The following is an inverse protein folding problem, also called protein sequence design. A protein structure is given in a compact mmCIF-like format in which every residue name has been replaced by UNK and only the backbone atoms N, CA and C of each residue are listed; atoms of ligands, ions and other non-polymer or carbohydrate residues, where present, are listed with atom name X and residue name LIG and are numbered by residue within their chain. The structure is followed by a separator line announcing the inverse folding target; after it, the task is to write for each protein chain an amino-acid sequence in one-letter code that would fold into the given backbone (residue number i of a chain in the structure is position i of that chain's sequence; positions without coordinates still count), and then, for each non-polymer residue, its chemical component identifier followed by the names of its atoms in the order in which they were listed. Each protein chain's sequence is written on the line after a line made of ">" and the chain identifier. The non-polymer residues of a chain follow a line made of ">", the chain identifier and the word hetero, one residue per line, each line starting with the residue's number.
data_IF_948994804274
#
_entry.id   IF_948994804274
#
_cell.length_a   1.000
_cell.length_b   1.000
_cell.length_c   1.000
_cell.angle_alpha   90.00
_cell.angle_beta   90.00
_cell.angle_gamma   90.00
#
_symmetry.space_group_name_H-M   'P 1'
#
loop_
_entity.id
_entity.type
_entity.pdbx_description
1 polymer ?
#
# COMPACT_ATOMS: atom_id res chain seq x y z
N UNK A 1 -1.43 -21.72 12.47
CA UNK A 1 -1.41 -20.79 11.04
C UNK A 1 0.19 -20.26 10.71
N UNK A 2 0.45 -19.71 9.66
CA UNK A 2 1.61 -19.05 9.18
C UNK A 2 1.43 -17.94 9.37
N UNK A 3 2.18 -16.99 9.99
CA UNK A 3 2.69 -15.79 9.84
C UNK A 3 3.78 -15.79 8.58
N UNK A 4 3.23 -14.89 7.94
CA UNK A 4 3.74 -14.83 6.72
C UNK A 4 4.16 -12.87 6.64
N UNK A 5 5.48 -12.67 6.68
CA UNK A 5 6.03 -11.27 6.35
C UNK A 5 7.41 -10.83 6.24
N UNK A 6 7.08 -9.56 5.28
CA UNK A 6 8.67 -9.56 4.60
C UNK A 6 9.70 -9.63 5.69
N UNK A 7 11.20 -9.77 5.19
CA UNK A 7 11.80 -10.28 6.09
C UNK A 7 12.59 -9.10 6.60
N UNK A 8 12.40 -8.00 6.84
CA UNK A 8 12.95 -6.73 7.17
C UNK A 8 11.92 -6.65 8.54
N UNK A 9 10.69 -7.26 8.70
CA UNK A 9 9.45 -7.28 9.63
C UNK A 9 10.17 -7.00 10.70
N UNK A 10 11.03 -7.76 11.38
CA UNK A 10 11.45 -7.81 12.61
C UNK A 10 12.39 -6.54 13.14
N UNK A 11 12.98 -6.09 11.90
CA UNK A 11 13.68 -4.60 12.17
C UNK A 11 12.73 -3.47 12.56
N UNK A 12 11.73 -3.17 12.15
CA UNK A 12 10.49 -2.27 12.46
C UNK A 12 10.48 -2.20 14.42
N UNK A 13 10.96 -0.58 14.91
CA UNK A 13 10.73 -0.67 15.98
C UNK A 13 10.27 0.68 15.94
N UNK A 14 9.47 1.35 16.96
CA UNK A 14 8.67 2.77 17.18
C UNK A 14 9.79 3.47 17.27
N UNK A 15 10.52 4.46 16.50
CA UNK A 15 11.18 5.70 16.94
C UNK A 15 10.90 6.85 18.01
N UNK A 16 9.82 6.62 18.76
CA UNK A 16 8.73 7.56 19.66
C UNK A 16 9.36 8.85 19.24
N UNK A 17 10.19 9.07 20.11
CA UNK A 17 9.76 10.88 20.07
C UNK A 17 10.97 11.36 19.00
N UNK A 18 11.53 10.45 18.23
CA UNK A 18 12.69 11.34 16.71
C UNK A 18 11.21 10.92 16.03
N UNK A 19 9.95 10.58 15.90
CA UNK A 19 9.14 10.44 14.81
C UNK A 19 8.63 11.93 14.57
N UNK A 20 8.68 12.30 12.87
CA UNK A 20 8.32 13.79 12.59
C UNK A 20 7.04 13.42 12.36
N UNK A 21 6.58 12.69 12.04
CA UNK A 21 4.77 12.30 11.55
C UNK A 21 4.34 11.40 12.86
N UNK A 22 4.34 11.87 13.83
CA UNK A 22 3.53 10.64 14.74
C UNK A 22 1.76 10.31 14.64
N UNK A 23 2.25 8.72 14.33
CA UNK A 23 0.63 8.21 13.89
C UNK A 23 -0.17 8.44 15.25
N UNK A 24 0.37 8.71 16.80
CA UNK A 24 -0.14 9.23 17.22
C UNK A 24 -0.86 10.90 17.45
N UNK A 25 -1.08 11.45 16.27
CA UNK A 25 -1.79 12.83 15.98
C UNK A 25 -2.63 12.53 14.80
N UNK A 26 -3.18 13.39 14.47
CA UNK A 26 -3.94 13.83 13.14
C UNK A 26 -5.17 12.66 12.99
N UNK A 27 -5.46 11.68 13.89
CA UNK A 27 -6.84 10.77 13.57
C UNK A 27 -7.26 10.36 14.67
N UNK A 28 -8.31 9.55 15.17
CA UNK A 28 -8.81 9.28 16.28
C UNK A 28 -8.68 7.94 16.63
N UNK A 29 -8.02 7.39 18.08
CA UNK A 29 -7.51 6.51 18.21
C UNK A 29 -8.22 5.31 18.93
N UNK A 30 -8.91 4.47 17.85
CA UNK A 30 -9.99 3.63 18.65
C UNK A 30 -9.10 2.40 19.77
N UNK A 31 -9.97 2.17 20.63
CA UNK A 31 -9.33 1.48 22.04
C UNK A 31 -10.38 0.41 21.80
N UNK A 32 -9.74 -1.25 21.70
CA UNK A 32 -10.54 -2.55 21.62
C UNK A 32 -11.44 -2.52 22.89
N UNK A 33 -12.03 -3.28 23.15
CA UNK A 33 -13.04 -3.54 24.68
C UNK A 33 -12.06 -4.22 25.92
N UNK A 34 -11.37 -4.96 25.23
CA UNK A 34 -10.27 -5.89 26.18
C UNK A 34 -9.67 -4.64 27.19
N UNK A 35 -8.70 -3.73 26.50
CA UNK A 35 -7.91 -2.52 26.76
C UNK A 35 -8.24 -1.90 27.12
N UNK A 36 -10.27 -1.10 27.03
CA UNK A 36 -10.69 -0.05 27.19
C UNK A 36 -10.71 -1.01 29.10
N UNK A 37 -11.55 -2.16 28.99
CA UNK A 37 -12.01 -2.49 30.46
C UNK A 37 -10.28 -2.41 31.47
N UNK A 38 -9.24 -2.46 30.73
CA UNK A 38 -8.13 -2.89 31.80
C UNK A 38 -8.20 -1.38 31.86
N UNK A 39 -8.10 -0.50 30.96
CA UNK A 39 -7.89 1.27 31.06
C UNK A 39 -8.50 1.61 32.25
N UNK A 40 -9.79 1.20 32.70
CA UNK A 40 -10.86 1.44 33.72
C UNK A 40 -10.81 0.58 35.07
N UNK A 41 -9.80 -0.06 35.14
CA UNK A 41 -8.77 -0.79 36.24
C UNK A 41 -7.84 -0.54 36.71
N UNK A 42 -6.94 0.30 36.64
CA UNK A 42 -5.92 1.20 36.50
C UNK A 42 -6.64 2.31 37.59
N UNK A 43 -5.76 2.19 39.29
CA UNK A 43 -5.92 3.24 39.85
C UNK A 43 -4.53 4.21 39.86
N UNK A 44 -4.80 4.95 41.18
CA UNK A 44 -3.80 5.93 41.63
C UNK A 44 -4.00 7.66 40.57
N UNK A 45 -2.94 8.29 40.34
CA UNK A 45 -3.34 9.66 39.65
C UNK A 45 -2.99 9.16 37.82
N UNK A 46 -2.54 8.23 37.86
CA UNK A 46 -2.50 7.78 36.46
C UNK A 46 -3.66 7.33 35.76
N UNK A 47 -4.22 6.23 36.59
CA UNK A 47 -5.15 5.65 35.99
C UNK A 47 -6.87 6.59 36.19
N UNK A 48 -6.73 7.76 36.85
CA UNK A 48 -7.29 8.57 36.87
C UNK A 48 -7.00 9.76 35.29
N UNK A 49 -6.02 10.10 34.69
CA UNK A 49 -6.08 10.74 33.88
C UNK A 49 -6.28 9.76 33.00
N UNK A 50 -6.01 8.26 32.51
CA UNK A 50 -6.24 8.17 31.76
C UNK A 50 -7.44 7.68 31.04
N UNK A 51 -8.62 7.36 32.14
CA UNK A 51 -9.82 7.08 32.20
C UNK A 51 -10.67 9.13 31.63
N UNK A 52 -9.69 10.31 32.34
CA UNK A 52 -10.47 11.26 31.75
C UNK A 52 -9.98 11.36 29.84
N UNK A 53 -8.70 10.70 29.72
CA UNK A 53 -8.63 10.48 28.09
C UNK A 53 -9.28 10.21 27.72
N UNK A 54 -9.95 9.30 27.45
CA UNK A 54 -11.34 8.07 26.71
C UNK A 54 -12.50 8.85 27.08
N UNK A 55 -13.21 8.40 25.86
CA UNK A 55 -14.47 8.74 25.81
C UNK A 55 -15.29 7.19 24.99
N UNK A 56 -16.52 7.36 25.00
CA UNK A 56 -17.30 6.39 24.46
C UNK A 56 -17.82 7.16 23.18
N UNK A 57 -17.90 6.76 22.17
CA UNK A 57 -18.39 7.31 21.00
C UNK A 57 -19.85 6.75 20.74
N UNK A 58 -21.11 7.57 20.17
CA UNK A 58 -22.24 7.62 19.93
C UNK A 58 -21.97 6.67 18.53
N UNK A 59 -23.03 5.63 19.48
CA UNK A 59 -23.42 4.61 17.97
C UNK A 59 -23.80 4.80 16.82
N UNK A 60 -24.35 6.04 16.73
CA UNK A 60 -24.61 6.95 15.52
C UNK A 60 -23.61 7.48 14.60
N UNK A 61 -22.43 7.70 15.18
CA UNK A 61 -20.93 8.19 14.93
C UNK A 61 -20.06 7.38 14.58
N UNK A 62 -19.76 6.67 13.73
CA UNK A 62 -18.91 5.75 12.95
C UNK A 62 -19.05 4.41 14.16
N UNK A 63 -20.12 3.65 14.14
CA UNK A 63 -20.19 2.30 14.65
C UNK A 63 -19.81 2.59 16.28
N UNK A 64 -19.75 3.70 16.86
CA UNK A 64 -19.81 3.72 18.28
C UNK A 64 -17.86 3.20 18.84
N UNK A 65 -18.21 2.64 20.00
CA UNK A 65 -17.05 2.47 20.40
C UNK A 65 -16.34 2.98 21.76
N UNK A 66 -15.02 2.90 21.59
CA UNK A 66 -13.88 3.76 22.28
C UNK A 66 -12.68 4.26 21.91
N UNK A 67 -12.67 5.39 22.14
CA UNK A 67 -11.18 6.44 21.60
C UNK A 67 -10.84 7.53 22.95
N UNK A 68 -9.65 7.20 22.27
CA UNK A 68 -8.53 8.19 22.69
C UNK A 68 -8.88 9.64 22.30
N UNK A 69 -9.41 10.45 23.40
CA UNK A 69 -9.27 12.03 23.08
C UNK A 69 -8.58 12.52 22.62
N UNK A 70 -8.88 13.61 21.81
CA UNK A 70 -7.64 14.64 21.03
C UNK A 70 -7.39 15.39 21.96
N UNK A 71 -6.45 16.24 21.54
CA UNK A 71 -5.77 17.36 22.15
C UNK A 71 -5.11 18.70 21.40
N UNK A 72 -5.30 19.94 21.82
CA UNK A 72 -4.85 20.82 20.72
C UNK A 72 -4.58 20.85 19.59
N UNK A 73 -3.86 20.48 18.33
CA UNK A 73 -3.41 19.91 16.87
C UNK A 73 -4.37 19.15 16.71
N UNK A 74 -5.46 18.56 17.38
CA UNK A 74 -5.49 16.52 17.11
C UNK A 74 -4.70 15.51 17.61
N UNK A 75 -3.87 15.75 18.24
CA UNK A 75 -2.78 14.66 19.50
C UNK A 75 -3.80 14.42 20.37
N UNK A 76 -3.63 12.55 20.46
CA UNK A 76 -3.85 11.74 21.61
C UNK A 76 -3.06 12.44 23.23
N UNK A 77 -4.43 12.28 23.71
CA UNK A 77 -4.17 12.69 24.93
C UNK A 77 -3.24 11.76 25.78
N UNK A 78 -2.89 10.64 25.68
CA UNK A 78 -1.79 10.32 25.77
C UNK A 78 -0.07 10.10 25.37
N UNK A 79 -0.23 11.45 24.29
CA UNK A 79 1.17 11.87 23.54
C UNK A 79 1.32 12.95 24.54
N UNK A 80 2.66 12.82 25.16
CA UNK A 80 2.86 14.30 25.38
C UNK A 80 4.01 15.45 24.80
N UNK A 81 4.55 16.56 25.23
CA UNK A 81 5.10 17.61 25.17
C UNK A 81 6.55 16.94 24.65
N UNK A 82 6.96 15.66 24.82
CA UNK A 82 7.95 15.20 24.57
C UNK A 82 8.20 14.10 23.32
N UNK A 83 6.86 14.24 22.67
CA UNK A 83 6.32 12.72 21.81
C UNK A 83 6.58 11.38 21.98
N UNK A 84 6.10 11.55 23.11
CA UNK A 84 6.67 10.00 24.14
C UNK A 84 5.00 9.76 24.59
N UNK A 85 4.23 8.39 24.62
CA UNK A 85 3.35 7.96 25.02
C UNK A 85 3.27 7.46 26.57
N UNK A 86 2.72 8.30 27.15
CA UNK A 86 2.29 8.57 28.58
C UNK A 86 1.92 6.96 28.74
N UNK A 87 0.98 6.30 28.33
CA UNK A 87 0.32 4.82 28.13
C UNK A 87 1.70 4.20 28.11
N UNK A 88 2.52 3.64 27.31
CA UNK A 88 3.91 2.91 27.18
C UNK A 88 4.46 3.00 28.31
N UNK A 89 4.77 4.56 29.11
CA UNK A 89 5.93 4.53 29.36
C UNK A 89 5.14 4.31 30.87
N UNK A 90 4.22 4.21 31.22
CA UNK A 90 3.50 4.09 32.85
C UNK A 90 2.92 2.49 33.20
N UNK A 91 2.59 2.12 31.98
CA UNK A 91 2.08 1.06 32.21
C UNK A 91 2.72 -0.14 31.34
N UNK A 92 3.43 0.00 30.45
CA UNK A 92 4.81 -0.64 29.69
C UNK A 92 3.77 -0.90 28.28
N UNK A 93 4.30 -1.82 27.53
CA UNK A 93 4.38 -2.70 25.82
C UNK A 93 2.72 -2.62 25.94
N UNK A 94 2.84 -4.10 26.73
CA UNK A 94 1.33 -5.01 27.37
C UNK A 94 0.24 -4.05 27.34
N UNK A 95 -0.02 -2.98 27.61
CA UNK A 95 -0.71 -2.03 27.88
C UNK A 95 -1.40 -1.44 26.94
N UNK A 96 -0.44 -1.17 25.30
CA UNK A 96 -1.24 -0.67 24.65
C UNK A 96 -2.53 -1.28 23.94
N UNK A 97 -3.75 -0.58 23.30
CA UNK A 97 -4.41 -1.12 22.61
C UNK A 97 -4.16 -1.68 21.29
N UNK A 98 -5.29 -2.65 20.47
CA UNK A 98 -4.99 -3.36 19.61
C UNK A 98 -3.75 -2.43 18.20
N UNK A 99 -4.95 -1.19 17.89
CA UNK A 99 -4.53 -0.26 17.45
C UNK A 99 -3.16 0.12 17.14
N UNK A 100 -2.44 0.27 18.79
CA UNK A 100 -1.48 1.25 18.86
C UNK A 100 0.18 0.17 18.78
N UNK A 101 -0.90 -1.18 18.95
CA UNK A 101 0.30 -2.41 18.86
C UNK A 101 0.80 -2.80 17.30
N UNK A 102 -0.69 -3.00 16.42
CA UNK A 102 -0.65 -3.33 15.22
C UNK A 102 0.20 -2.16 14.48
N UNK A 103 -0.29 -1.05 14.30
CA UNK A 103 0.47 -0.10 13.40
C UNK A 103 1.43 -0.05 13.65
N UNK A 104 2.49 0.00 12.34
CA UNK A 104 2.35 -0.19 10.80
C UNK A 104 1.43 -1.22 10.21
N UNK A 105 1.14 -2.29 10.72
CA UNK A 105 0.97 -3.53 10.38
C UNK A 105 -0.25 -3.72 9.53
N UNK A 106 -0.44 -3.88 8.37
CA UNK A 106 -1.76 -4.56 8.14
C UNK A 106 -1.63 -6.38 7.47
N UNK A 107 -2.32 -6.45 7.94
CA UNK A 107 -3.03 -7.80 7.81
C UNK A 107 -3.78 -8.36 7.09
N UNK A 108 -3.87 -9.82 6.31
CA UNK A 108 -4.90 -10.08 5.30
C UNK A 108 -5.19 -11.70 6.15
N UNK A 109 -5.80 -12.10 5.83
CA UNK A 109 -6.14 -13.50 6.55
C UNK A 109 -6.74 -14.43 5.03
N UNK A 110 -6.19 -14.98 4.74
CA UNK A 110 -6.55 -16.25 4.05
C UNK A 110 -5.62 -17.60 4.05
N UNK A 111 -6.73 -18.58 4.82
CA UNK A 111 -6.52 -20.24 4.63
C UNK A 111 -6.40 -20.25 6.08
N UNK A 112 -4.88 -21.13 6.23
CA UNK A 112 -4.48 -21.20 7.49
C UNK A 112 -2.66 -20.04 8.00
N UNK A 113 -2.82 -19.16 7.10
CA UNK A 113 -2.07 -17.71 6.58
C UNK A 113 -2.55 -16.23 6.82
N UNK A 114 -1.67 -15.87 7.94
CA UNK A 114 -1.78 -14.54 8.39
C UNK A 114 -0.62 -13.24 7.71
N UNK A 115 -1.17 -12.73 6.56
CA UNK A 115 0.03 -12.16 5.61
C UNK A 115 -0.09 -11.07 6.29
N UNK A 116 1.41 -9.95 6.71
CA UNK A 116 1.86 -9.22 7.12
C UNK A 116 2.06 -8.00 6.45
N UNK A 117 2.32 -6.82 6.14
CA UNK A 117 2.89 -6.19 5.38
C UNK A 117 3.25 -4.75 6.41
N UNK A 118 4.17 -4.13 6.49
CA UNK A 118 4.09 -2.59 6.91
C UNK A 118 4.14 -1.68 6.20
N UNK A 119 2.97 -0.75 6.89
CA UNK A 119 2.60 0.47 5.69
C UNK A 119 3.81 1.55 5.74
N UNK A 120 3.31 2.41 4.25
CA UNK A 120 4.61 3.67 4.69
C UNK A 120 4.12 4.88 4.66
N UNK A 121 2.66 4.70 5.48
CA UNK A 121 2.62 5.95 6.69
C UNK A 121 3.58 6.05 7.57
N UNK A 122 3.81 5.09 7.89
CA UNK A 122 5.14 5.00 8.80
C UNK A 122 6.33 5.55 8.29
N UNK A 123 7.36 6.99 8.82
CA UNK A 123 8.49 7.29 8.29
C UNK A 123 9.77 6.16 8.49
N UNK A 124 9.69 5.21 9.49
CA UNK A 124 10.49 4.59 9.71
C UNK A 124 10.41 3.63 9.10
N UNK A 125 9.25 3.22 8.68
CA UNK A 125 9.21 1.48 7.42
C UNK A 125 9.72 2.07 6.40
N UNK A 126 9.30 3.30 5.70
CA UNK A 126 9.66 3.88 4.54
C UNK A 126 11.54 4.30 4.97
N UNK A 127 12.42 4.13 6.40
CA UNK A 127 13.92 4.38 5.85
C UNK A 127 14.25 2.90 5.61
N UNK A 128 13.19 1.64 6.62
CA UNK A 128 13.82 0.64 6.21
C UNK A 128 13.54 0.41 5.28
N UNK A 129 12.50 -0.02 4.28
CA UNK A 129 11.91 0.08 3.43
C UNK A 129 13.19 0.24 2.12
N UNK A 130 13.20 1.32 1.74
CA UNK A 130 13.91 2.30 0.72
C UNK A 130 15.88 2.59 0.78
N UNK A 131 15.68 2.26 2.19
CA UNK A 131 17.59 2.22 2.35
C UNK A 131 18.17 0.87 2.08
N UNK A 132 17.09 -0.25 1.52
CA UNK A 132 17.83 -1.07 1.78
C UNK A 132 17.88 -1.31 -0.25
N UNK A 133 18.79 -2.87 -0.25
CA UNK A 133 19.15 -2.75 -1.83
C UNK A 133 18.98 -4.46 -2.22
N UNK A 134 18.49 -5.46 -1.12
CA UNK A 134 18.69 -6.92 -1.34
C UNK A 134 16.92 -6.67 -1.84
N UNK A 135 16.67 -7.70 -2.78
CA UNK A 135 15.26 -8.06 -2.95
C UNK A 135 14.29 -8.20 -1.95
N UNK A 136 13.39 -7.95 -1.82
CA UNK A 136 12.61 -8.32 -1.30
C UNK A 136 11.71 -9.77 -1.01
N UNK A 137 11.46 -9.80 0.04
CA UNK A 137 11.07 -11.41 0.15
C UNK A 137 10.31 -11.52 1.47
N UNK A 138 8.71 -12.54 1.17
CA UNK A 138 8.32 -12.57 2.49
C UNK A 138 8.92 -14.29 3.26
N UNK A 139 9.21 -14.13 4.66
CA UNK A 139 9.54 -15.37 4.88
C UNK A 139 7.81 -15.79 6.04
N UNK A 140 7.64 -17.31 6.66
CA UNK A 140 6.88 -17.95 7.38
C UNK A 140 7.23 -18.05 8.30
N UNK A 141 6.78 -17.68 9.05
CA UNK A 141 6.71 -18.53 11.08
C UNK A 141 5.37 -19.39 11.53
N UNK A 142 6.02 -20.26 11.41
CA UNK A 142 4.62 -21.47 11.93
C UNK A 142 4.66 -20.59 13.44
N UNK A 143 3.35 -20.72 14.00
CA UNK A 143 2.59 -20.05 14.87
C UNK A 143 1.41 -21.25 15.38
N UNK A 144 1.34 -21.82 16.94
CA UNK A 144 0.04 -22.08 17.29
C UNK A 144 -1.45 -21.79 17.27
N UNK A 145 -1.88 -22.88 16.89
CA UNK A 145 -3.38 -22.00 16.21
C UNK A 145 -3.86 -22.08 14.95
N UNK A 146 -5.10 -21.96 14.81
CA UNK A 146 -5.63 -21.94 13.12
C UNK A 146 -6.04 -20.26 12.97
N UNK A 147 -5.56 -19.89 11.94
CA UNK A 147 -6.92 -18.57 11.15
C UNK A 147 -7.57 -19.03 10.04
N UNK A 148 -7.99 -20.55 9.49
CA UNK A 148 -8.24 -20.97 8.54
C UNK A 148 -10.28 -20.97 8.93
N UNK A 149 -10.91 -20.02 8.51
CA UNK A 149 -12.02 -20.21 8.58
C UNK A 149 -13.00 -21.06 7.73
N UNK A 150 -12.51 -21.86 6.77
CA UNK A 150 -12.92 -22.86 5.89
C UNK A 150 -13.67 -21.90 5.13
N UNK A 151 -13.50 -20.87 4.75
CA UNK A 151 -14.59 -20.37 3.55
C UNK A 151 -13.48 -19.85 1.84
N UNK A 152 -12.39 -20.35 2.78
CA UNK A 152 -11.37 -20.23 1.21
C UNK A 152 -11.34 -21.52 0.62
N UNK A 153 -11.28 -21.44 -0.94
CA UNK A 153 -10.88 -22.78 -1.89
C UNK A 153 -9.37 -23.27 -1.28
N UNK A 154 -8.81 -24.24 -0.80
CA UNK A 154 -7.29 -24.34 -0.58
C UNK A 154 -6.75 -24.44 -2.06
N UNK A 155 -6.88 -24.86 -3.54
CA UNK A 155 -6.36 -24.74 -4.53
C UNK A 155 -6.44 -23.32 -5.03
N UNK A 156 -6.91 -22.62 -4.57
CA UNK A 156 -6.96 -21.04 -5.40
C UNK A 156 -6.31 -20.74 -4.27
N UNK A 157 -6.15 -20.80 -3.15
CA UNK A 157 -5.04 -19.98 -2.29
C UNK A 157 -3.80 -20.32 -2.57
N UNK A 158 -3.90 -21.72 -2.68
CA UNK A 158 -2.24 -22.19 -2.96
C UNK A 158 -2.27 -21.55 -4.56
N UNK A 159 -3.12 -21.23 -5.40
CA UNK A 159 -3.02 -20.80 -6.89
C UNK A 159 -2.33 -19.44 -6.55
N UNK A 160 -3.22 -18.65 -5.63
CA UNK A 160 -3.07 -16.90 -5.41
C UNK A 160 -1.57 -16.95 -4.85
N UNK A 161 -1.00 -18.01 -3.81
CA UNK A 161 0.37 -17.76 -3.30
C UNK A 161 1.61 -17.82 -4.30
N UNK A 162 1.21 -18.87 -5.75
CA UNK A 162 2.01 -18.59 -6.25
C UNK A 162 2.05 -17.71 -7.20
N UNK A 163 1.07 -16.94 -7.92
CA UNK A 163 1.02 -15.96 -8.61
C UNK A 163 1.28 -14.81 -7.92
N UNK A 164 1.37 -14.51 -6.81
CA UNK A 164 2.06 -13.65 -5.93
C UNK A 164 3.64 -13.23 -5.96
N UNK A 165 4.15 -14.73 -5.75
CA UNK A 165 5.56 -15.04 -5.69
C UNK A 165 6.04 -14.67 -7.17
N UNK A 166 5.12 -14.89 -8.39
CA UNK A 166 5.78 -14.68 -9.60
C UNK A 166 5.45 -13.35 -9.79
N UNK A 167 4.70 -12.59 -9.48
CA UNK A 167 4.58 -11.24 -9.60
C UNK A 167 5.68 -10.43 -8.96
N UNK A 168 6.14 -10.47 -8.09
CA UNK A 168 7.53 -9.82 -7.14
C UNK A 168 8.63 -10.90 -8.20
N UNK A 169 8.47 -11.76 -8.42
CA UNK A 169 10.25 -12.42 -9.29
C UNK A 169 10.04 -10.89 -10.69
N UNK A 170 8.89 -10.97 -11.28
CA UNK A 170 8.55 -9.81 -12.76
C UNK A 170 9.36 -8.57 -12.26
N UNK A 171 8.59 -7.80 -11.28
CA UNK A 171 8.90 -6.68 -10.43
C UNK A 171 10.14 -7.02 -10.20
N UNK A 172 11.41 -7.62 -9.21
CA UNK A 172 12.60 -7.70 -8.89
C UNK A 172 13.47 -8.14 -10.07
N UNK A 173 12.72 -8.61 -11.12
CA UNK A 173 14.13 -8.58 -12.36
C UNK A 173 14.65 -7.50 -13.15
N UNK A 174 15.58 -7.54 -12.32
CA UNK A 174 16.92 -6.30 -12.91
C UNK A 174 17.48 -6.22 -13.82
N UNK A 175 17.41 -6.82 -14.36
CA UNK A 175 18.03 -7.18 -16.00
C UNK A 175 16.84 -6.47 -16.99
N UNK A 176 15.78 -5.89 -16.84
CA UNK A 176 14.63 -5.43 -17.69
C UNK A 176 14.81 -3.68 -16.33
N UNK A 177 14.67 -2.87 -17.18
CA UNK A 177 14.05 -1.59 -16.50
C UNK A 177 12.62 -1.06 -15.80
N UNK A 178 12.60 -0.37 -14.56
CA UNK A 178 10.98 -0.70 -14.07
C UNK A 178 9.72 -0.81 -15.18
N UNK A 179 9.89 0.48 -16.06
CA UNK A 179 8.46 0.58 -17.18
C UNK A 179 8.93 -0.94 -17.75
N UNK A 180 9.76 -1.40 -18.45
CA UNK A 180 9.38 -3.14 -18.84
C UNK A 180 8.69 -4.14 -17.87
N UNK A 181 9.23 -3.91 -16.35
CA UNK A 181 8.69 -4.68 -15.49
C UNK A 181 7.27 -4.97 -15.27
N UNK A 182 6.86 -3.28 -15.18
CA UNK A 182 5.64 -2.75 -14.69
C UNK A 182 4.84 -3.53 -15.99
N UNK A 183 4.72 -3.40 -17.17
CA UNK A 183 4.40 -4.20 -18.56
C UNK A 183 3.77 -5.34 -18.34
N UNK A 184 5.08 -6.11 -17.80
CA UNK A 184 5.40 -7.72 -17.70
C UNK A 184 4.40 -7.71 -16.27
N UNK A 185 4.65 -7.09 -15.19
CA UNK A 185 3.29 -7.57 -14.46
C UNK A 185 1.82 -7.57 -14.61
N UNK A 186 1.63 -6.08 -15.47
CA UNK A 186 0.38 -5.61 -16.01
C UNK A 186 -0.48 -7.32 -16.67
N UNK A 187 1.00 -7.78 -17.56
CA UNK A 187 0.54 -8.83 -18.50
C UNK A 187 0.00 -9.96 -17.94
N UNK A 188 1.16 -10.27 -16.65
CA UNK A 188 0.66 -11.74 -16.24
C UNK A 188 -0.49 -11.53 -15.34
N UNK A 189 -0.71 -10.32 -14.82
CA UNK A 189 -2.01 -10.74 -13.83
C UNK A 189 -3.55 -10.68 -15.02
N UNK A 190 -3.42 -9.96 -16.13
CA UNK A 190 -4.13 -10.41 -16.94
C UNK A 190 -4.66 -11.79 -18.02
N UNK A 191 -3.51 -12.10 -17.75
CA UNK A 191 -3.44 -13.40 -17.98
C UNK A 191 -4.46 -14.29 -16.96
N UNK A 192 -3.60 -14.19 -15.40
CA UNK A 192 -4.07 -14.63 -14.47
C UNK A 192 -5.92 -14.52 -14.60
N UNK A 193 -5.90 -13.79 -14.64
CA UNK A 193 -7.76 -13.46 -14.78
C UNK A 193 -8.23 -13.53 -16.04
N UNK A 194 -7.82 -13.89 -16.70
CA UNK A 194 -8.43 -15.26 -17.73
C UNK A 194 -8.42 -16.20 -17.45
N UNK A 195 -7.54 -16.88 -16.89
CA UNK A 195 -7.31 -18.36 -15.85
C UNK A 195 -8.16 -17.96 -14.81
N UNK A 196 -8.54 -17.37 -14.21
CA UNK A 196 -9.51 -17.36 -12.75
C UNK A 196 -10.69 -17.28 -13.85
N UNK A 197 -11.18 -16.58 -14.65
CA UNK A 197 -12.46 -16.08 -14.98
C UNK A 197 -13.17 -17.72 -15.52
N UNK A 198 -12.11 -18.45 -16.38
CA UNK A 198 -12.47 -20.14 -16.73
C UNK A 198 -12.67 -21.16 -16.22
N UNK A 199 -11.92 -21.30 -14.80
CA UNK A 199 -11.71 -21.71 -13.40
C UNK A 199 -13.59 -21.36 -12.85
N UNK A 200 -13.76 -20.53 -12.90
CA UNK A 200 -15.19 -19.50 -12.33
C UNK A 200 -16.79 -19.97 -13.54
N UNK A 201 -16.09 -19.98 -14.68
CA UNK A 201 -17.02 -20.51 -15.70
C UNK A 201 -17.45 -21.88 -15.81
N UNK A 202 -16.37 -22.55 -15.39
CA UNK A 202 -16.43 -24.22 -15.35
C UNK A 202 -16.42 -24.67 -13.47
N UNK A 203 -17.00 -23.58 -12.81
CA UNK A 203 -17.04 -24.14 -11.37
C UNK A 203 -16.27 -25.36 -10.84
N UNK A 204 -14.99 -25.55 -11.58
CA UNK A 204 -13.83 -25.77 -11.31
C UNK A 204 -12.23 -25.06 -10.91
N UNK A 205 -11.98 -25.31 -9.60
CA UNK A 205 -10.74 -24.33 -9.85
C UNK A 205 -9.34 -25.25 -9.47
N UNK A 206 -9.79 -26.75 -9.95
CA UNK A 206 -8.82 -27.52 -9.91
C UNK A 206 -7.46 -27.47 -11.34
N UNK A 207 -8.76 -26.72 -12.62
CA UNK A 207 -7.80 -26.25 -13.37
C UNK A 207 -6.71 -25.32 -13.09
N UNK A 208 -6.77 -24.54 -11.95
CA UNK A 208 -5.77 -23.45 -11.79
C UNK A 208 -4.22 -24.36 -11.51
N UNK A 209 -4.76 -25.54 -10.84
CA UNK A 209 -3.16 -26.46 -10.81
C UNK A 209 -2.38 -26.76 -12.01
N UNK A 210 -3.22 -27.17 -13.10
CA UNK A 210 -3.06 -27.48 -14.01
C UNK A 210 -2.35 -26.44 -14.92
N UNK A 211 -2.59 -25.36 -14.96
CA UNK A 211 -2.50 -24.54 -15.66
C UNK A 211 -1.27 -23.83 -15.28
N UNK A 212 -0.95 -23.89 -14.02
CA UNK A 212 0.32 -23.49 -13.54
C UNK A 212 1.59 -24.22 -14.06
N UNK A 213 1.18 -25.56 -13.65
CA UNK A 213 2.20 -26.52 -14.10
C UNK A 213 2.63 -27.09 -15.77
N UNK A 214 1.80 -27.20 -16.19
CA UNK A 214 1.67 -27.30 -17.66
C UNK A 214 1.80 -26.25 -18.89
N UNK A 215 1.11 -24.85 -18.49
CA UNK A 215 0.52 -24.24 -19.72
C UNK A 215 1.35 -22.54 -19.19
N UNK A 216 1.47 -22.27 -17.98
CA UNK A 216 2.08 -20.92 -17.53
C UNK A 216 2.84 -20.37 -18.43
N UNK A 217 4.27 -21.01 -17.92
CA UNK A 217 5.43 -20.39 -18.89
C UNK A 217 5.21 -20.30 -20.19
N UNK A 218 4.66 -21.38 -21.02
CA UNK A 218 4.45 -21.52 -22.51
C UNK A 218 4.05 -20.37 -23.07
N UNK A 219 2.55 -20.09 -22.18
CA UNK A 219 1.66 -18.90 -22.25
C UNK A 219 2.15 -17.21 -22.50
N UNK A 220 2.83 -17.38 -21.20
CA UNK A 220 3.92 -16.14 -20.59
C UNK A 220 4.65 -16.11 -22.11
N UNK A 221 5.51 -16.54 -22.67
CA UNK A 221 6.52 -16.43 -23.81
C UNK A 221 5.39 -15.88 -24.79
N UNK A 222 4.14 -16.87 -25.09
CA UNK A 222 3.84 -16.44 -26.03
C UNK A 222 2.69 -15.39 -26.05
N UNK A 223 2.52 -14.90 -24.78
CA UNK A 223 2.03 -13.51 -24.48
C UNK A 223 2.97 -12.27 -25.22
N UNK A 224 4.49 -12.45 -24.15
CA UNK A 224 5.48 -11.94 -24.47
C UNK A 224 5.98 -11.41 -26.31
N UNK A 225 5.66 -12.89 -26.86
CA UNK A 225 6.08 -12.50 -28.46
C UNK A 225 4.75 -11.87 -28.71
N UNK A 226 3.28 -11.74 -29.15
CA UNK A 226 2.07 -11.32 -29.84
C UNK A 226 1.76 -9.56 -29.32
N UNK A 227 2.85 -9.58 -27.76
CA UNK A 227 2.31 -7.82 -27.24
C UNK A 227 3.20 -7.35 -27.14
N UNK A 228 4.53 -8.16 -27.14
CA UNK A 228 5.91 -7.14 -27.44
C UNK A 228 7.15 -7.47 -28.33
N UNK A 229 7.12 -8.84 -28.87
CA UNK A 229 8.26 -8.80 -29.69
C UNK A 229 6.88 -8.45 -30.80
N UNK A 230 7.12 -8.12 -31.41
CA UNK A 230 6.50 -7.47 -33.11
C UNK A 230 5.40 -6.64 -33.29
N UNK A 231 4.94 -5.96 -32.22
CA UNK A 231 4.00 -4.31 -32.17
C UNK A 231 5.19 -3.44 -32.12
N UNK A 232 4.95 -2.12 -33.15
CA UNK A 232 5.74 -1.07 -32.41
C UNK A 232 5.62 -1.24 -30.99
N UNK A 233 6.80 -1.33 -29.98
CA UNK A 233 6.55 -0.77 -28.61
C UNK A 233 5.78 0.27 -28.75
N UNK A 234 4.41 0.33 -27.26
CA UNK A 234 3.75 1.35 -27.22
C UNK A 234 4.47 2.82 -27.23
N UNK A 235 4.48 3.81 -28.02
CA UNK A 235 5.28 4.87 -27.95
C UNK A 235 5.02 5.67 -26.56
N UNK A 236 5.69 5.69 -25.32
CA UNK A 236 5.60 6.34 -24.70
C UNK A 236 5.52 7.85 -24.91
N UNK A 237 4.06 8.04 -24.51
CA UNK A 237 3.02 9.25 -25.06
C UNK A 237 2.71 10.07 -23.42
N UNK A 238 3.95 10.07 -22.73
CA UNK A 238 3.31 11.45 -21.30
C UNK A 238 2.38 12.56 -22.24
N UNK A 239 1.23 12.72 -21.75
CA UNK A 239 0.59 13.44 -22.11
C UNK A 239 -0.38 13.86 -20.37
N UNK A 240 -0.17 15.16 -20.86
CA UNK A 240 -0.74 15.63 -19.85
C UNK A 240 -2.29 15.43 -19.59
N UNK A 241 -3.03 15.17 -20.38
CA UNK A 241 -4.13 14.30 -20.30
C UNK A 241 -4.38 13.31 -19.53
N UNK A 242 -3.24 12.19 -19.84
CA UNK A 242 -3.58 11.03 -18.89
C UNK A 242 -2.82 11.55 -17.48
N UNK A 243 -2.39 12.26 -17.25
CA UNK A 243 -1.92 12.75 -15.73
C UNK A 243 -3.36 13.58 -15.24
N UNK A 244 -4.39 14.31 -16.31
CA UNK A 244 -5.54 14.46 -16.20
C UNK A 244 -6.60 14.15 -15.34
N UNK A 245 -6.59 12.81 -16.08
CA UNK A 245 -7.40 11.99 -16.15
C UNK A 245 -7.34 11.15 -15.01
N UNK A 246 -6.17 10.51 -14.31
CA UNK A 246 -5.57 9.89 -13.84
C UNK A 246 -5.93 10.91 -12.54
N UNK A 247 -5.48 12.11 -12.40
CA UNK A 247 -5.52 12.96 -11.05
C UNK A 247 -6.93 13.32 -10.40
N UNK A 248 -7.69 13.44 -11.39
CA UNK A 248 -8.66 13.54 -10.96
C UNK A 248 -9.44 12.90 -9.89
N UNK A 249 -9.17 11.38 -10.34
CA UNK A 249 -9.60 9.96 -9.49
C UNK A 249 -9.45 10.42 -7.59
N UNK A 250 -8.15 10.82 -7.68
CA UNK A 250 -7.20 10.98 -6.50
C UNK A 250 -8.14 12.46 -5.78
N UNK A 251 -8.14 13.06 -6.54
CA UNK A 251 -8.77 14.76 -6.32
C UNK A 251 -9.89 15.11 -5.46
N UNK A 252 -10.90 13.83 -6.15
CA UNK A 252 -12.21 13.40 -5.69
C UNK A 252 -12.68 12.40 -4.10
N UNK A 253 -10.83 12.31 -4.07
CA UNK A 253 -10.89 11.04 -3.00
C UNK A 253 -11.66 11.85 -1.40
N UNK A 254 -12.12 11.43 -0.44
CA UNK A 254 -11.75 11.47 1.06
C UNK A 254 -10.32 12.48 1.45
N UNK A 255 -10.62 13.41 2.01
CA UNK A 255 -9.27 14.10 2.54
C UNK A 255 -8.87 13.69 3.96
N UNK A 256 -7.90 13.70 4.13
CA UNK A 256 -7.20 12.96 5.64
C UNK A 256 -6.27 13.85 6.40
N UNK A 257 -5.67 14.46 5.43
CA UNK A 257 -4.36 15.40 5.66
C UNK A 257 -3.98 16.75 4.85
N UNK A 258 -3.91 17.93 5.21
CA UNK A 258 -3.46 19.18 5.04
C UNK A 258 -1.98 18.82 4.23
N UNK A 259 -1.39 18.06 4.45
CA UNK A 259 -0.62 17.56 3.02
C UNK A 259 -1.18 17.17 2.20
N UNK A 260 -1.68 16.78 2.10
CA UNK A 260 -2.62 16.07 0.71
C UNK A 260 -3.26 17.00 -0.01
N UNK A 261 -3.67 17.76 0.90
CA UNK A 261 -4.54 19.19 0.01
C UNK A 261 -3.15 20.38 -0.81
N UNK A 262 -2.47 20.30 0.12
CA UNK A 262 -0.88 20.88 -0.41
C UNK A 262 -0.31 19.99 -1.46
N UNK A 263 -0.42 19.40 -1.46
CA UNK A 263 0.20 18.07 -2.99
C UNK A 263 -0.96 18.74 -4.36
N UNK A 264 -2.07 18.69 -3.79
CA UNK A 264 -3.03 18.71 -5.36
C UNK A 264 -3.27 20.21 -5.42
N UNK A 265 -3.19 21.28 -4.41
CA UNK A 265 -2.93 22.53 -5.35
C UNK A 265 -1.37 22.74 -5.93
N UNK A 266 -0.18 22.06 -5.44
CA UNK A 266 1.10 21.59 -5.75
C UNK A 266 0.99 21.34 -7.33
N UNK A 267 0.04 20.33 -7.38
CA UNK A 267 0.02 19.58 -9.00
C UNK A 267 -0.77 20.94 -9.91
N UNK A 268 -2.16 21.20 -9.29
CA UNK A 268 -2.82 22.39 -10.51
C UNK A 268 -1.47 23.47 -10.66
N UNK A 269 -0.71 24.04 -10.17
CA UNK A 269 -0.39 24.88 -10.11
C UNK A 269 1.44 24.86 -11.38
N UNK A 270 1.88 23.19 -10.87
CA UNK A 270 2.88 23.13 -11.46
C UNK A 270 2.88 22.30 -13.15
N UNK A 271 1.71 21.48 -13.37
CA UNK A 271 1.52 20.00 -14.30
C UNK A 271 0.52 21.11 -15.29
N UNK A 272 0.57 21.51 -16.86
CA UNK A 272 -0.12 22.33 -17.47
C UNK A 272 0.96 21.29 -18.66
N UNK A 273 -0.41 21.59 -19.61
CA UNK A 273 -0.06 20.79 -20.82
C UNK A 273 0.99 20.97 -21.62
N UNK A 274 1.91 22.01 -21.05
CA UNK A 274 3.30 22.47 -21.67
C UNK A 274 4.43 22.23 -20.98
N UNK A 275 3.91 21.66 -19.40
CA UNK A 275 4.76 21.36 -18.62
C UNK A 275 5.20 20.28 -18.19
N UNK A 276 3.91 19.81 -18.29
CA UNK A 276 3.90 18.31 -17.33
C UNK A 276 5.08 16.83 -18.22
N UNK A 277 4.74 16.72 -19.04
CA UNK A 277 5.85 16.03 -20.30
C UNK A 277 7.54 16.38 -19.56
N UNK A 278 7.33 17.63 -19.67
CA UNK A 278 9.09 17.79 -19.53
C UNK A 278 9.41 17.82 -18.51
N UNK A 279 8.40 18.46 -17.36
CA UNK A 279 8.80 18.14 -15.98
C UNK A 279 9.16 16.62 -15.21
N UNK A 280 8.42 15.57 -15.76
CA UNK A 280 8.11 14.12 -15.68
C UNK A 280 9.53 13.57 -16.14
N UNK A 281 9.88 14.31 -17.75
CA UNK A 281 11.65 13.80 -18.11
C UNK A 281 12.48 14.15 -17.50
N UNK A 282 12.39 15.39 -16.82
CA UNK A 282 13.95 15.44 -16.33
C UNK A 282 14.17 14.70 -15.32
N UNK A 283 13.11 14.39 -14.10
CA UNK A 283 12.88 14.07 -13.04
C UNK A 283 13.50 12.92 -13.24
N UNK A 284 13.00 12.24 -14.62
CA UNK A 284 13.57 10.51 -15.20
C UNK A 284 14.75 10.44 -15.53
N UNK A 285 15.37 11.07 -15.98
CA UNK A 285 16.62 11.73 -16.80
C UNK A 285 17.41 12.19 -15.75
N UNK A 286 17.50 12.54 -14.02
CA UNK A 286 17.97 13.29 -13.11
C UNK A 286 19.05 11.74 -12.71
N UNK A 287 19.77 12.05 -12.16
CA UNK A 287 20.88 11.10 -10.45
C UNK A 287 19.74 10.29 -10.02
N UNK A 288 18.67 11.40 -9.78
CA UNK A 288 18.06 11.12 -8.15
C UNK A 288 16.90 9.98 -8.67
N UNK A 289 16.47 10.06 -9.51
CA UNK A 289 15.43 8.80 -10.39
C UNK A 289 16.15 7.31 -9.73
N UNK A 290 15.28 6.46 -9.15
CA UNK A 290 15.68 5.79 -8.54
C UNK A 290 15.11 4.20 -9.19
N UNK A 291 15.18 3.66 -9.76
CA UNK A 291 14.97 2.52 -10.20
C UNK A 291 15.03 1.20 -9.36
N UNK A 292 15.63 1.28 -8.09
CA UNK A 292 15.16 0.57 -7.07
C UNK A 292 14.58 0.88 -5.84
N UNK A 293 14.16 1.95 -5.99
CA UNK A 293 13.20 2.78 -4.80
C UNK A 293 11.43 2.35 -5.37
N UNK A 294 11.45 2.23 -7.11
CA UNK A 294 10.52 1.90 -7.14
C UNK A 294 10.15 0.36 -7.77
N UNK A 295 11.08 -0.52 -7.54
CA UNK A 295 10.75 -1.90 -7.19
C UNK A 295 10.56 -1.99 -5.67
N UNK A 296 10.98 -1.45 -4.91
CA UNK A 296 11.14 -1.58 -3.44
C UNK A 296 9.30 -1.15 -3.16
N UNK A 297 8.51 -0.07 -4.16
CA UNK A 297 7.35 0.51 -3.97
C UNK A 297 6.46 -0.19 -4.74
N UNK A 298 6.68 -0.95 -5.80
CA UNK A 298 5.80 -1.98 -6.72
C UNK A 298 5.53 -3.39 -5.79
N UNK A 299 6.74 -3.26 -5.25
CA UNK A 299 6.41 -5.11 -4.43
C UNK A 299 5.89 -4.84 -2.96
N UNK A 300 5.95 -3.57 -2.51
CA UNK A 300 4.86 -3.26 -1.69
C UNK A 300 3.73 -3.14 -1.72
N UNK A 301 3.54 -2.76 -2.67
CA UNK A 301 1.96 -2.69 -3.16
C UNK A 301 1.57 -3.76 -3.82
N UNK A 302 2.37 -4.61 -3.89
CA UNK A 302 1.97 -5.87 -4.42
C UNK A 302 1.43 -6.75 -3.19
N UNK A 303 2.58 -6.93 -1.93
CA UNK A 303 1.85 -6.96 -0.65
C UNK A 303 0.30 -6.89 0.15
N UNK A 304 0.72 -5.64 -0.09
CA UNK A 304 -0.49 -4.64 0.38
C UNK A 304 -1.76 -4.86 0.06
N UNK A 305 -1.79 -5.01 -1.51
CA UNK A 305 -2.84 -4.81 -2.38
C UNK A 305 -3.59 -6.33 -3.28
N UNK A 306 -2.32 -7.10 -4.13
CA UNK A 306 -2.64 -8.20 -4.62
C UNK A 306 -3.31 -9.68 -4.22
N UNK A 307 -3.50 -9.89 -3.11
CA UNK A 307 -3.84 -10.60 -2.14
C UNK A 307 -4.86 -10.59 -1.89
N UNK A 308 -5.78 -9.31 -1.62
CA UNK A 308 -7.21 -9.07 -1.47
C UNK A 308 -7.76 -9.30 -2.54
N UNK A 309 -7.43 -10.32 -3.85
CA UNK A 309 -8.29 -10.84 -4.68
C UNK A 309 -8.39 -12.07 -4.51
N UNK A 310 -7.89 -12.76 -3.37
CA UNK A 310 -8.73 -14.13 -2.59
C UNK A 310 -10.34 -13.86 -2.45
N UNK A 311 -10.67 -12.85 -2.18
CA UNK A 311 -12.18 -12.45 -1.38
C UNK A 311 -12.62 -12.02 -2.70
N UNK A 312 -12.74 -11.85 -4.34
CA UNK A 312 -13.39 -11.19 -4.75
C UNK A 312 -13.16 -11.77 -6.89
N UNK A 313 -11.77 -12.29 -6.43
CA UNK A 313 -11.53 -13.16 -7.63
C UNK A 313 -11.20 -12.14 -8.90
N UNK A 314 -10.98 -10.89 -8.14
CA UNK A 314 -10.24 -9.45 -9.21
C UNK A 314 -8.77 -9.18 -9.25
N UNK A 315 -7.72 -10.17 -9.64
CA UNK A 315 -6.65 -9.48 -9.55
C UNK A 315 -6.50 -8.76 -10.60
N UNK A 316 -6.80 -8.37 -11.15
CA UNK A 316 -6.71 -7.55 -12.51
C UNK A 316 -6.82 -6.24 -12.52
N UNK A 317 -7.90 -5.90 -11.45
CA UNK A 317 -8.34 -4.66 -10.63
C UNK A 317 -6.88 -3.72 -9.66
N UNK A 318 -6.64 -5.20 -9.05
CA UNK A 318 -5.67 -4.60 -8.05
C UNK A 318 -4.66 -4.62 -8.96
N UNK A 319 -3.81 -5.31 -9.94
CA UNK A 319 -3.04 -5.18 -10.33
C UNK A 319 -2.83 -3.55 -11.52
N UNK A 320 -3.52 -3.06 -11.51
CA UNK A 320 -3.63 -1.93 -12.20
C UNK A 320 -3.83 -0.81 -11.01
N UNK A 321 -4.53 -1.15 -9.80
CA UNK A 321 -4.70 -0.17 -8.84
C UNK A 321 -2.83 0.27 -8.02
N UNK A 322 -1.99 -0.97 -8.25
CA UNK A 322 -0.83 -1.29 -7.76
C UNK A 322 -0.08 -0.45 -9.29
N UNK A 323 0.34 -0.07 -10.17
CA UNK A 323 0.70 0.38 -11.29
C UNK A 323 0.08 1.92 -11.13
N UNK A 324 -0.88 1.96 -11.21
CA UNK A 324 -1.85 3.45 -10.57
C UNK A 324 -0.96 4.21 -9.96
N UNK A 325 -1.16 3.59 -8.28
CA UNK A 325 -0.79 4.11 -7.13
C UNK A 325 0.80 4.36 -7.81
N UNK A 326 1.97 3.68 -8.54
CA UNK A 326 3.13 4.04 -8.44
C UNK A 326 3.32 5.17 -9.41
N UNK A 327 2.57 5.24 -10.31
CA UNK A 327 2.26 6.54 -11.25
C UNK A 327 2.58 7.63 -10.73
N UNK A 328 1.19 7.86 -9.51
CA UNK A 328 0.97 8.81 -9.20
C UNK A 328 2.45 9.40 -8.05
N UNK A 329 2.95 8.55 -7.09
CA UNK A 329 4.04 8.63 -6.36
C UNK A 329 5.27 9.22 -7.57
N UNK A 330 5.23 8.49 -8.47
CA UNK A 330 6.32 9.14 -9.34
C UNK A 330 5.86 10.63 -9.62
N UNK A 331 4.59 10.70 -10.42
CA UNK A 331 4.35 12.90 -10.02
C UNK A 331 4.40 13.10 -8.76
N UNK A 332 4.20 12.68 -7.71
CA UNK A 332 4.29 13.17 -6.46
C UNK A 332 6.17 14.05 -6.67
N UNK A 333 6.81 12.67 -6.79
CA UNK A 333 7.98 12.73 -6.59
C UNK A 333 8.38 14.05 -7.70
N UNK A 334 8.79 13.91 -8.89
CA UNK A 334 8.69 14.78 -9.85
C UNK A 334 8.23 15.79 -9.52
N UNK A 335 6.93 16.22 -8.51
CA UNK A 335 6.57 17.38 -8.24
C UNK A 335 7.80 17.89 -7.14
N UNK A 336 8.21 17.20 -6.24
CA UNK A 336 9.11 17.56 -5.13
C UNK A 336 10.41 17.42 -5.92
N UNK A 337 10.77 17.03 -6.61
CA UNK A 337 11.93 17.34 -7.82
C UNK A 337 12.17 18.84 -7.98
N UNK A 338 11.56 19.39 -8.49
CA UNK A 338 11.24 20.04 -9.09
C UNK A 338 11.10 21.88 -7.77
N UNK A 339 10.27 21.56 -7.06
CA UNK A 339 9.92 22.23 -5.83
C UNK A 339 11.53 22.61 -5.08
N UNK A 340 12.16 21.32 -5.35
CA UNK A 340 13.69 21.46 -4.60
C UNK A 340 14.40 21.94 -5.39
N UNK A 341 14.31 22.64 -6.43
CA UNK A 341 15.15 23.36 -7.28
C UNK A 341 16.57 22.26 -8.01
N UNK A 342 16.01 20.84 -8.38
CA UNK A 342 16.21 19.63 -9.42
C UNK A 342 16.76 18.72 -8.19
N UNK A 343 16.74 19.00 -7.33
CA UNK A 343 17.17 17.75 -6.13
C UNK A 343 15.78 16.88 -6.09
N UNK A 344 16.46 15.85 -5.48
CA UNK A 344 15.48 14.60 -4.65
C UNK A 344 16.16 13.69 -3.83
N UNK A 345 15.62 13.60 -2.78
CA UNK A 345 16.71 12.46 -1.36
C UNK A 345 15.98 11.93 -1.23
N UNK A 346 16.70 10.87 -0.70
CA UNK A 346 16.28 9.97 0.42
C UNK A 346 14.89 10.19 1.20
N UNK A 347 15.16 11.42 1.81
CA UNK A 347 14.15 11.81 2.72
C UNK A 347 12.59 12.28 1.77
N UNK A 348 12.98 12.82 0.90
CA UNK A 348 11.89 12.98 -0.06
C UNK A 348 11.00 11.89 -0.66
N UNK A 349 11.87 10.86 -0.99
CA UNK A 349 11.06 9.59 -1.09
C UNK A 349 10.40 9.20 -0.29
N UNK A 350 10.88 8.93 1.17
CA UNK A 350 10.20 8.48 2.28
C UNK A 350 8.52 9.05 2.64
N UNK A 351 9.36 10.66 2.45
CA UNK A 351 8.01 11.85 2.83
C UNK A 351 6.94 11.87 2.14
N UNK A 352 7.05 11.57 0.27
CA UNK A 352 6.14 11.85 -0.49
C UNK A 352 5.10 9.76 -0.42
N UNK A 353 6.19 8.85 -0.12
CA UNK A 353 5.57 7.85 -0.10
C UNK A 353 4.58 7.67 1.17
N UNK A 354 5.13 7.99 2.27
CA UNK A 354 4.26 8.21 3.75
C UNK A 354 2.87 9.72 3.00
N UNK A 355 2.72 10.67 2.36
CA UNK A 355 2.01 11.12 2.20
C UNK A 355 1.15 10.53 1.41
N UNK A 356 0.99 9.78 0.39
CA UNK A 356 0.05 8.91 -0.53
C UNK A 356 -0.34 7.88 0.52
N UNK A 357 0.70 6.77 1.39
CA UNK A 357 0.45 5.51 2.29
C UNK A 357 -0.99 6.32 3.13
N UNK A 358 -0.69 7.44 3.77
CA UNK A 358 -1.56 8.09 4.75
C UNK A 358 -2.76 8.28 4.21
N UNK A 359 -3.09 9.10 2.78
CA UNK A 359 -4.00 9.59 1.96
C UNK A 359 -5.31 8.07 1.30
N UNK A 360 -4.36 7.18 0.62
CA UNK A 360 -5.06 6.40 0.26
C UNK A 360 -5.08 4.99 1.19
N UNK A 361 -4.37 4.63 1.91
CA UNK A 361 -4.59 3.25 2.78
C UNK A 361 -5.27 3.92 4.08
N UNK A 362 -5.06 4.96 4.56
CA UNK A 362 -5.96 5.10 5.79
C UNK A 362 -7.44 5.47 6.19
N UNK A 363 -8.10 5.22 4.63
CA UNK A 363 -9.44 5.24 4.35
C UNK A 363 -9.45 4.41 3.64
N UNK A 364 -10.28 2.91 4.06
CA UNK A 364 -11.45 1.97 2.87
C UNK A 364 -11.76 2.38 1.92
N UNK A 365 -11.95 3.68 1.78
CA UNK A 365 -13.52 4.49 1.19
C UNK A 365 -12.11 4.91 -0.14
N UNK A 366 -11.20 5.65 0.02
CA UNK A 366 -10.13 6.06 -0.92
C UNK A 366 -9.74 4.63 -1.14
N UNK A 367 -8.89 3.60 -0.77
CA UNK A 367 -8.90 2.24 -1.49
C UNK A 367 -9.81 1.65 -2.34
N UNK A 368 -10.68 1.59 -1.56
CA UNK A 368 -11.87 1.10 -2.63
C UNK A 368 -12.38 1.79 -3.97
N UNK A 369 -12.45 3.03 -3.41
CA UNK A 369 -12.28 4.61 -5.05
C UNK A 369 -11.61 3.84 -6.28
N UNK A 370 -10.43 3.91 -5.60
CA UNK A 370 -9.04 3.70 -6.63
C UNK A 370 -9.08 2.21 -7.18
N UNK A 371 -9.56 1.53 -6.64
CA UNK A 371 -9.80 -0.05 -7.48
C UNK A 371 -11.08 -0.25 -8.36
N UNK A 372 -12.32 0.22 -7.67
CA UNK A 372 -13.34 0.71 -8.63
C UNK A 372 -13.14 1.20 -9.46
N UNK A 373 -12.22 2.36 -9.90
CA UNK A 373 -11.89 3.23 -10.89
C UNK A 373 -11.29 2.47 -11.59
N UNK A 374 -9.93 1.90 -11.37
CA UNK A 374 -9.00 0.88 -11.76
C UNK A 374 -9.92 -0.24 -12.53
N UNK A 375 -11.19 -0.83 -12.11
CA UNK A 375 -12.50 -1.67 -12.70
C UNK A 375 -12.94 -0.71 -13.78
N UNK A 376 -13.07 0.33 -13.54
CA UNK A 376 -14.52 0.96 -14.64
C UNK A 376 -14.03 2.16 -15.70
N UNK A 377 -12.57 2.87 -15.16
CA UNK A 377 -12.13 3.59 -16.42
C UNK A 377 -11.39 3.53 -17.07
N UNK A 378 -11.73 4.36 -18.75
CA UNK A 378 -10.59 4.15 -19.85
C UNK A 378 -9.03 4.33 -19.48
N UNK A 379 -8.71 5.36 -18.51
CA UNK A 379 -7.12 5.74 -18.17
C UNK A 379 -6.74 4.82 -17.28
N UNK A 380 -7.36 3.33 -16.68
CA UNK A 380 -6.69 2.49 -16.10
C UNK A 380 -6.95 0.92 -16.97
N UNK A 381 -7.28 1.27 -18.20
CA UNK A 381 -7.24 0.04 -19.17
C UNK A 381 -5.79 -0.32 -19.23
N UNK A 382 -5.21 -1.83 -19.40
CA UNK A 382 -4.28 -2.21 -19.64
C UNK A 382 -3.14 -1.17 -20.61
N UNK A 383 -3.75 -0.92 -21.78
CA UNK A 383 -3.34 -0.87 -22.49
C UNK A 383 -3.36 0.70 -22.68
N UNK A 384 -4.07 1.67 -22.02
CA UNK A 384 -3.88 2.92 -21.13
C UNK A 384 -2.90 3.02 -20.04
N UNK A 385 -2.54 2.32 -19.16
CA UNK A 385 -1.87 2.14 -18.38
C UNK A 385 0.11 2.12 -19.29
N UNK A 386 -0.03 0.70 -19.67
CA UNK A 386 1.22 0.78 -20.74
C UNK A 386 1.66 1.92 -21.55
N UNK A 387 0.73 2.91 -21.75
CA UNK A 387 1.35 3.98 -22.68
C UNK A 387 1.53 5.36 -21.64
N UNK A 388 0.76 5.24 -20.50
CA UNK A 388 1.24 5.74 -19.40
C UNK A 388 3.01 5.84 -18.13
N UNK A 389 3.07 4.16 -18.48
CA UNK A 389 4.41 3.79 -18.18
C UNK A 389 5.69 4.60 -19.02
#
# INVERSE_FOLDING_TARGET
>A
MILRVPEYYEKFSCIASRCKDSCCAGWEIDIDEDSYAYYNSVEGKFGKRLKESMYEADPDDDGGGYRFKLKGKKRCAMLNDHNLCDLYTALGEEALCEVCTEYPRFSLIYGDVEQKALSLSCEEVGRILFERTEPEKLVDIELPGNCDDGEDDPAYVAFMEWVQQESVNILQNRTHNIPERMREFLAWCDRVQTVINYAQAKEDMSVLADWRYEDAGHELREWEQKNIEGKEKPVRALSYEDFEERFAVFADMEELDDEWVHTKEEFEKLYQEDTYEAFLTEYMRSSDYSELGYEHLLVYFVYRYLMNSIYDYDILSYAKMIVMATLVVRDMDAARFYRNGGKFTMSDRIDVARIFSKEVEHSEGNAQDLKEMCMMEEIAKVDALCRQI
#
